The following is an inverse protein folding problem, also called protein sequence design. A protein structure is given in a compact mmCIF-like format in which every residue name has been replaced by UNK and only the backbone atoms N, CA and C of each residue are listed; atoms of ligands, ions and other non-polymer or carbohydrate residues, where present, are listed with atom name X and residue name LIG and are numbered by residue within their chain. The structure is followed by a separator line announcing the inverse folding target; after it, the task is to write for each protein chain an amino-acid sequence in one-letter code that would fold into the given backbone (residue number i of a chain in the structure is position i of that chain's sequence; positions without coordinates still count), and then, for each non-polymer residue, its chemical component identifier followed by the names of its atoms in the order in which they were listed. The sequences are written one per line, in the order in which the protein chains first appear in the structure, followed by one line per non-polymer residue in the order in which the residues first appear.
data_IF_165327031701
#
_entry.id   IF_165327031701
#
_cell.length_a   1.000
_cell.length_b   1.000
_cell.length_c   1.000
_cell.angle_alpha   90.00
_cell.angle_beta   90.00
_cell.angle_gamma   90.00
#
_symmetry.space_group_name_H-M   'P 1'
#
loop_
_entity.id
_entity.type
_entity.pdbx_description
1 polymer ?
#
# COMPACT_ATOMS: atom_id res chain seq x y z
N UNK A 1 15.03 1.21 8.25
CA UNK A 1 13.68 0.70 7.66
C UNK A 1 13.97 0.77 6.31
N UNK A 2 13.48 0.15 5.59
CA UNK A 2 13.75 -0.01 3.97
C UNK A 2 12.70 0.92 3.16
N UNK A 3 12.74 1.41 2.24
CA UNK A 3 12.35 2.12 1.77
C UNK A 3 12.01 1.52 0.08
N UNK A 4 11.30 0.54 -0.12
CA UNK A 4 11.19 -0.40 -1.48
C UNK A 4 9.62 -0.17 -1.39
N UNK A 5 9.40 0.99 -2.45
CA UNK A 5 7.89 1.02 -2.50
C UNK A 5 7.43 0.07 -4.04
N UNK A 6 6.47 -0.10 -4.34
CA UNK A 6 5.58 -0.66 -5.20
C UNK A 6 4.51 0.31 -5.75
N UNK A 7 4.53 0.63 -6.93
CA UNK A 7 2.79 1.06 -7.36
C UNK A 7 2.41 0.34 -8.14
N UNK A 8 0.95 0.05 -7.60
CA UNK A 8 0.53 -0.54 -8.70
C UNK A 8 -0.46 0.29 -9.53
N UNK A 9 -0.60 -0.45 -10.64
CA UNK A 9 -1.25 0.19 -11.86
C UNK A 9 -2.60 1.06 -11.94
N UNK A 10 -3.26 0.10 -10.79
CA UNK A 10 -4.83 0.62 -10.64
C UNK A 10 -4.89 0.18 -8.61
N UNK A 11 -4.53 1.18 -8.35
CA UNK A 11 -4.61 0.79 -6.86
C UNK A 11 -6.00 0.71 -6.49
N UNK A 12 -7.26 1.42 -6.69
CA UNK A 12 -8.45 0.94 -6.68
C UNK A 12 -9.07 0.14 -6.94
N UNK A 13 -8.28 -0.72 -7.85
CA UNK A 13 -8.77 -2.50 -8.33
C UNK A 13 -7.81 -3.20 -7.82
N UNK A 14 -6.26 -2.97 -7.50
CA UNK A 14 -5.46 -4.20 -7.48
C UNK A 14 -5.07 -4.29 -5.66
N UNK A 15 -5.43 -3.66 -4.94
CA UNK A 15 -5.26 -3.73 -3.94
C UNK A 15 -6.55 -3.65 -2.84
N UNK A 16 -6.02 -4.31 -1.95
CA UNK A 16 -7.34 -4.71 -0.82
C UNK A 16 -6.80 -4.54 0.34
N UNK A 17 -7.57 -4.08 1.49
CA UNK A 17 -6.73 -4.66 3.44
C UNK A 17 -7.41 -5.33 3.29
N UNK A 18 -6.86 -7.32 3.82
CA UNK A 18 -8.15 -8.03 3.92
C UNK A 18 -7.94 -8.00 5.98
N UNK A 19 -7.01 -7.38 6.54
CA UNK A 19 -6.91 -6.93 7.64
C UNK A 19 -5.46 -6.22 7.86
N UNK A 20 -5.58 -5.28 8.86
CA UNK A 20 -6.96 -5.44 10.06
C UNK A 20 -8.37 -4.78 9.33
N UNK A 21 -9.57 -4.89 10.29
CA UNK A 21 -10.91 -5.03 9.17
C UNK A 21 -11.40 -3.33 9.82
N UNK A 22 -12.49 -3.14 8.84
CA UNK A 22 -12.85 -1.83 9.09
C UNK A 22 -12.01 -0.75 8.72
N UNK A 23 -12.56 0.60 9.10
CA UNK A 23 -11.69 1.55 8.46
C UNK A 23 -10.74 1.78 9.72
N UNK A 24 -9.29 2.61 9.04
CA UNK A 24 -8.56 3.12 10.12
C UNK A 24 -9.42 4.22 10.94
N UNK A 25 -9.02 4.84 12.31
CA UNK A 25 -9.64 5.95 12.85
C UNK A 25 -11.57 5.71 13.19
N UNK A 26 -11.96 4.51 12.84
CA UNK A 26 -13.50 4.30 13.39
C UNK A 26 -12.69 3.26 15.02
N UNK A 27 -13.97 3.00 15.81
CA UNK A 27 -13.83 2.79 16.60
C UNK A 27 -13.56 1.10 16.33
N UNK A 28 -13.04 0.20 16.78
CA UNK A 28 -12.99 -1.22 16.19
C UNK A 28 -12.23 -1.66 15.26
N UNK A 29 -11.59 0.02 14.49
CA UNK A 29 -10.64 -0.37 13.19
C UNK A 29 -9.39 -0.69 13.33
N UNK A 30 -8.20 -0.29 12.64
CA UNK A 30 -6.98 -0.81 12.70
C UNK A 30 -6.74 0.03 13.14
N UNK A 31 -6.34 0.92 14.31
CA UNK A 31 -5.60 1.13 15.36
C UNK A 31 -5.98 0.60 16.53
N UNK A 32 -6.90 0.26 16.80
CA UNK A 32 -7.98 -0.67 17.65
C UNK A 32 -7.33 -2.02 17.48
N UNK A 33 -6.97 -2.18 16.43
CA UNK A 33 -6.52 -3.94 16.26
C UNK A 33 -4.91 -3.92 16.22
N UNK A 34 -4.23 -2.78 16.27
CA UNK A 34 -2.64 -2.66 16.66
C UNK A 34 -1.89 -2.14 15.79
N UNK A 35 -2.66 -1.66 14.21
CA UNK A 35 -2.10 -0.47 13.31
C UNK A 35 -1.59 0.91 14.12
N UNK A 36 -0.38 1.62 13.14
CA UNK A 36 -0.33 2.76 13.75
C UNK A 36 -0.05 3.21 12.73
N UNK A 37 0.02 4.59 12.48
CA UNK A 37 0.43 5.45 11.81
C UNK A 37 1.22 6.34 11.53
N UNK A 38 2.42 6.92 10.69
CA UNK A 38 3.15 7.66 10.97
C UNK A 38 2.97 9.01 9.69
N UNK A 39 2.99 10.08 10.18
CA UNK A 39 2.49 11.22 8.76
C UNK A 39 3.44 12.03 9.02
N UNK A 40 4.39 12.35 8.19
CA UNK A 40 5.31 13.01 7.50
C UNK A 40 5.07 14.46 7.33
N UNK A 41 6.06 15.63 7.52
CA UNK A 41 5.74 16.69 7.04
C UNK A 41 4.55 17.48 6.91
N UNK A 42 4.06 17.24 5.73
CA UNK A 42 2.54 18.40 5.33
C UNK A 42 1.40 17.52 5.54
N UNK A 43 1.63 16.10 6.00
CA UNK A 43 0.35 15.05 7.07
C UNK A 43 -0.50 14.72 5.87
N UNK A 44 0.55 15.11 4.40
CA UNK A 44 0.07 14.09 3.18
C UNK A 44 -0.38 12.61 2.83
N UNK A 45 0.36 12.15 3.19
CA UNK A 45 1.18 10.45 3.25
C UNK A 45 0.87 10.04 5.00
N UNK A 46 0.18 8.75 4.72
CA UNK A 46 0.10 8.10 5.81
C UNK A 46 0.91 6.98 5.89
N UNK A 47 1.25 6.88 6.85
CA UNK A 47 2.54 5.39 6.87
C UNK A 47 2.03 4.17 7.86
N UNK A 48 1.28 3.44 7.10
CA UNK A 48 0.39 2.50 8.15
C UNK A 48 1.88 1.36 8.57
N UNK A 49 1.92 0.97 9.72
CA UNK A 49 2.79 0.32 10.56
C UNK A 49 2.27 -0.56 11.37
N UNK A 50 2.46 -1.81 11.53
CA UNK A 50 2.06 -2.73 12.79
C UNK A 50 2.81 -2.20 13.92
N UNK A 51 1.69 -1.90 15.19
CA UNK A 51 2.57 -1.25 16.35
C UNK A 51 3.30 -2.64 16.93
N UNK A 52 3.35 -3.87 16.94
CA UNK A 52 4.09 -4.81 17.54
C UNK A 52 5.23 -5.17 16.51
N UNK A 53 5.17 -5.27 15.72
CA UNK A 53 6.60 -5.30 14.98
C UNK A 53 7.46 -4.55 14.61
N UNK A 54 6.66 -2.96 14.21
CA UNK A 54 6.97 -1.99 13.39
C UNK A 54 7.25 -2.03 11.80
N UNK A 55 6.57 -3.05 11.32
CA UNK A 55 6.71 -3.31 9.76
C UNK A 55 5.48 -2.52 8.98
N UNK A 56 5.94 -1.81 8.09
CA UNK A 56 5.23 -0.92 7.20
C UNK A 56 4.93 -1.52 6.28
N UNK A 57 3.85 -1.89 6.11
CA UNK A 57 2.99 -2.89 4.73
C UNK A 57 2.54 -2.01 3.67
N UNK A 58 2.21 -0.62 3.71
CA UNK A 58 2.10 0.22 2.51
C UNK A 58 1.45 1.85 3.73
N UNK A 59 1.82 2.48 2.14
CA UNK A 59 1.61 3.95 2.71
C UNK A 59 0.13 4.43 1.90
N UNK A 60 -0.52 5.06 2.14
CA UNK A 60 -1.56 6.01 2.04
C UNK A 60 -1.61 7.51 2.14
N UNK A 61 -2.20 8.07 0.68
CA UNK A 61 -2.47 10.04 0.97
C UNK A 61 -2.92 10.37 -0.11
N UNK A 62 -2.64 11.88 -0.38
CA UNK A 62 -2.78 12.91 -1.39
C UNK A 62 -4.64 12.96 -0.62
N UNK A 63 -5.25 13.12 -2.35
CA UNK A 63 -6.89 14.09 -1.74
C UNK A 63 -7.50 12.60 -0.72
N UNK A 64 -7.38 11.34 -0.86
CA UNK A 64 -8.37 9.91 -0.67
C UNK A 64 -8.08 9.29 0.56
N UNK A 65 -8.04 10.18 1.70
CA UNK A 65 -7.27 9.80 3.47
C UNK A 65 -7.75 8.73 3.78
N UNK A 66 -9.28 8.26 3.28
CA UNK A 66 -9.96 7.33 3.95
C UNK A 66 -10.28 6.07 4.10
N UNK A 67 -10.22 5.84 2.68
CA UNK A 67 -10.35 4.75 1.41
C UNK A 67 -12.05 4.42 1.13
N UNK A 68 -12.40 2.78 1.13
CA UNK A 68 -13.47 2.76 1.12
C UNK A 68 -13.98 1.38 1.42
N UNK A 69 -14.59 0.96 2.24
CA UNK A 69 -15.02 -0.14 2.67
C UNK A 69 -15.70 -0.81 1.04
N UNK A 70 -15.42 -2.15 0.85
CA UNK A 70 -16.53 -2.94 -0.19
C UNK A 70 -16.82 -4.12 -0.01
N UNK A 71 -17.67 -4.87 -0.26
CA UNK A 71 -17.91 -5.72 -0.31
C UNK A 71 -17.03 -7.05 -1.52
N UNK A 72 -16.34 -8.01 -1.08
CA UNK A 72 -16.24 -8.76 -1.99
C UNK A 72 -16.01 -9.82 -2.11
N UNK A 73 -16.20 -10.80 -3.02
CA UNK A 73 -16.13 -12.36 -3.30
C UNK A 73 -14.88 -12.84 -3.15
N UNK A 74 -14.18 -13.19 -1.83
CA UNK A 74 -12.58 -13.88 -1.59
C UNK A 74 -12.44 -15.17 -2.53
N UNK A 75 -13.07 -16.08 -2.42
CA UNK A 75 -13.11 -16.91 -2.95
C UNK A 75 -12.95 -17.58 -4.33
N UNK A 76 -13.99 -16.20 -5.24
CA UNK A 76 -13.96 -15.81 -6.41
C UNK A 76 -12.55 -15.15 -6.85
N UNK A 77 -11.67 -14.84 -6.18
CA UNK A 77 -10.53 -14.16 -6.21
C UNK A 77 -9.38 -15.43 -5.82
N UNK A 78 -9.97 -16.20 -5.45
CA UNK A 78 -9.01 -17.39 -5.33
C UNK A 78 -8.08 -17.46 -3.78
N UNK A 79 -9.18 -16.54 -2.60
CA UNK A 79 -8.41 -16.60 -1.33
C UNK A 79 -9.45 -17.05 -0.59
N UNK A 80 -8.56 -18.44 0.16
CA UNK A 80 -9.14 -19.53 0.79
C UNK A 80 -9.38 -19.00 2.42
N UNK A 81 -8.24 -18.66 3.03
CA UNK A 81 -8.11 -18.16 4.67
C UNK A 81 -7.62 -16.88 4.27
N UNK A 82 -7.85 -16.27 5.64
CA UNK A 82 -7.48 -14.94 6.08
C UNK A 82 -7.06 -15.47 7.72
N UNK A 83 -5.68 -14.64 8.18
CA UNK A 83 -5.54 -14.66 9.53
C UNK A 83 -5.21 -15.60 10.27
N UNK A 84 -5.70 -16.86 9.32
CA UNK A 84 -5.33 -18.80 9.73
C UNK A 84 -6.99 -19.39 10.06
N UNK A 85 -7.76 -18.70 9.44
CA UNK A 85 -9.37 -18.84 9.50
C UNK A 85 -10.00 -18.92 7.58
N UNK A 86 -10.52 -20.20 7.55
CA UNK A 86 -10.80 -20.50 6.61
C UNK A 86 -12.21 -19.46 6.39
N UNK A 87 -12.21 -18.68 5.10
CA UNK A 87 -13.02 -18.17 4.12
C UNK A 87 -14.32 -18.66 3.92
N UNK A 88 -15.61 -18.47 5.10
CA UNK A 88 -16.86 -18.67 4.80
C UNK A 88 -17.66 -18.79 3.41
N UNK A 89 -18.34 -17.83 3.60
CA UNK A 89 -19.37 -17.80 2.61
C UNK A 89 -19.06 -17.09 1.44
N UNK A 90 -17.50 -16.81 1.70
CA UNK A 90 -17.01 -16.39 0.22
C UNK A 90 -16.84 -14.47 0.30
N UNK A 91 -18.13 -13.65 1.13
CA UNK A 91 -18.23 -12.35 0.71
C UNK A 91 -17.66 -11.98 2.24
N UNK A 92 -17.40 -10.93 1.83
CA UNK A 92 -16.37 -9.82 3.13
C UNK A 92 -15.99 -8.19 3.21
N UNK A 93 -16.07 -8.09 3.83
CA UNK A 93 -16.22 -6.16 3.80
C UNK A 93 -14.24 -5.91 3.88
N UNK A 94 -14.18 -5.30 2.85
CA UNK A 94 -12.89 -5.43 2.67
C UNK A 94 -12.06 -4.07 2.30
N UNK A 95 -11.06 -2.83 2.93
CA UNK A 95 -10.82 -1.73 2.89
C UNK A 95 -10.22 -1.54 1.52
N UNK A 96 -10.74 -0.42 0.21
CA UNK A 96 -10.13 -0.67 -0.92
C UNK A 96 -10.06 0.96 -1.06
N UNK A 97 -8.61 1.08 -1.78
CA UNK A 97 -8.99 2.64 -2.57
C UNK A 97 -9.97 3.35 -3.19
N UNK A 98 -10.56 4.39 -3.09
CA UNK A 98 -11.82 4.88 -3.56
C UNK A 98 -11.44 4.64 -4.93
N UNK A 99 -12.51 4.91 -6.03
CA UNK A 99 -12.28 5.21 -7.60
C UNK A 99 -12.62 6.41 -7.91
N UNK A 100 -13.25 6.89 -6.85
CA UNK A 100 -14.13 8.86 -6.87
C UNK A 100 -14.58 9.04 -5.50
N UNK A 101 -14.58 10.28 -5.25
CA UNK A 101 -15.39 11.00 -3.78
C UNK A 101 -15.38 12.48 -3.89
N UNK A 102 -15.33 12.86 -2.73
CA UNK A 102 -15.30 14.29 -3.04
C UNK A 102 -14.16 14.68 -2.36
N UNK A 103 -13.54 15.89 -2.55
CA UNK A 103 -12.69 16.60 -2.29
C UNK A 103 -12.50 18.03 -2.01
N UNK A 104 -12.57 18.59 -0.86
CA UNK A 104 -13.07 20.03 -0.64
C UNK A 104 -14.28 20.50 -1.39
N UNK A 105 -15.22 19.98 -1.69
CA UNK A 105 -16.68 19.96 -1.77
C UNK A 105 -16.49 19.71 -3.76
N UNK A 106 -15.56 19.37 -4.06
CA UNK A 106 -15.77 19.05 -5.31
C UNK A 106 -15.28 17.45 -5.79
N UNK A 107 -16.83 16.87 -6.70
CA UNK A 107 -16.45 15.50 -7.41
C UNK A 107 -14.79 15.67 -7.97
N UNK A 108 -13.89 14.05 -7.60
CA UNK A 108 -12.77 13.97 -7.84
C UNK A 108 -12.56 12.62 -7.99
N UNK A 109 -11.78 11.87 -8.84
CA UNK A 109 -11.21 10.78 -8.67
C UNK A 109 -10.50 10.36 -9.01
N UNK A 110 -9.70 9.11 -8.56
CA UNK A 110 -8.77 8.56 -8.00
C UNK A 110 -7.70 8.63 -9.30
N UNK A 111 -6.62 9.22 -9.73
CA UNK A 111 -5.74 9.14 -10.53
C UNK A 111 -4.23 9.40 -9.65
N UNK A 112 -3.95 7.73 -10.13
CA UNK A 112 -2.01 7.56 -9.61
C UNK A 112 -0.93 8.55 -9.41
N UNK A 113 -0.68 9.09 -8.38
CA UNK A 113 0.17 9.55 -7.62
C UNK A 113 -0.06 11.37 -7.81
N UNK A 114 -1.44 11.58 -8.71
CA UNK A 114 -1.82 12.88 -8.53
C UNK A 114 -2.80 13.42 -7.65
N UNK A 115 -4.07 12.78 -7.35
CA UNK A 115 -4.99 12.50 -6.16
C UNK A 115 -5.01 11.61 -5.71
N UNK A 116 -4.93 10.55 -5.90
CA UNK A 116 -4.26 9.42 -5.17
C UNK A 116 -3.36 8.71 -5.07
N UNK A 117 -2.96 8.14 -3.77
CA UNK A 117 -1.44 7.46 -3.21
C UNK A 117 -2.02 6.12 -2.72
N UNK A 118 -1.51 5.21 -3.22
CA UNK A 118 -1.02 4.23 -2.42
C UNK A 118 0.75 4.00 -3.00
N UNK A 119 1.33 2.95 -1.53
CA UNK A 119 2.31 2.35 -2.02
C UNK A 119 2.51 1.22 -1.44
N UNK A 120 3.15 0.00 -2.03
CA UNK A 120 3.12 -1.34 -1.27
C UNK A 120 4.83 -1.54 -1.06
N UNK A 121 4.71 -2.15 0.50
CA UNK A 121 6.46 -1.91 0.42
C UNK A 121 7.02 -3.65 0.19
N UNK A 122 7.63 -3.52 -0.87
CA UNK A 122 8.27 -4.97 -1.56
C UNK A 122 8.73 -6.01 -0.35
N UNK A 123 9.32 -5.63 0.94
CA UNK A 123 9.89 -5.96 1.66
C UNK A 123 8.90 -6.90 2.33
N UNK A 124 7.52 -6.99 2.68
CA UNK A 124 6.49 -7.53 3.35
C UNK A 124 5.39 -8.43 2.43
N UNK A 125 6.05 -8.49 1.25
CA UNK A 125 5.62 -9.63 0.24
C UNK A 125 6.10 -10.74 0.37
N UNK A 126 5.19 -11.74 0.62
CA UNK A 126 5.40 -13.35 0.48
C UNK A 126 6.69 -13.62 -0.25
N UNK A 127 7.38 -14.36 0.17
CA UNK A 127 8.50 -15.09 -0.42
C UNK A 127 8.34 -15.99 -1.07
N UNK A 128 8.54 -16.35 -2.07
CA UNK A 128 8.20 -17.09 -3.23
C UNK A 128 7.14 -16.83 -3.67
N UNK A 129 6.12 -15.92 -3.89
CA UNK A 129 5.15 -15.78 -4.41
C UNK A 129 4.93 -15.51 -6.09
N UNK A 130 4.14 -16.02 -6.53
CA UNK A 130 4.66 -15.83 -8.55
C UNK A 130 4.91 -14.88 -8.84
N UNK A 131 5.86 -14.24 -9.57
CA UNK A 131 6.06 -12.81 -10.12
C UNK A 131 6.93 -12.02 -8.84
N UNK A 132 7.12 -12.72 -7.76
CA UNK A 132 7.87 -11.94 -6.88
C UNK A 132 9.35 -12.40 -5.99
N UNK A 133 10.20 -11.68 -7.18
CA UNK A 133 11.60 -12.42 -7.33
C UNK A 133 12.13 -11.28 -7.52
N UNK A 134 13.06 -10.68 -6.49
CA UNK A 134 13.29 -9.56 -6.70
C UNK A 134 15.26 -9.28 -7.37
N UNK A 135 15.60 -10.45 -7.54
CA UNK A 135 17.05 -10.37 -8.45
C UNK A 135 16.24 -10.50 -9.96
N UNK A 136 15.06 -11.30 -10.31
CA UNK A 136 14.85 -10.92 -11.49
C UNK A 136 14.05 -9.67 -11.55
N UNK A 137 14.04 -8.73 -10.80
CA UNK A 137 13.53 -7.46 -10.99
C UNK A 137 14.18 -6.42 -11.33
N UNK A 138 15.65 -6.48 -10.19
CA UNK A 138 17.02 -5.79 -10.66
C UNK A 138 17.71 -6.41 -11.90
N UNK A 139 17.28 -7.54 -12.60
CA UNK A 139 18.27 -7.82 -14.03
C UNK A 139 17.31 -7.90 -14.86
N UNK A 140 15.77 -7.45 -14.64
CA UNK A 140 15.13 -6.80 -15.80
C UNK A 140 15.13 -5.39 -15.90
N UNK A 141 16.09 -4.31 -14.92
CA UNK A 141 15.89 -3.10 -14.40
C UNK A 141 14.70 -2.48 -14.15
N UNK A 142 13.74 -3.28 -13.27
CA UNK A 142 12.44 -3.27 -13.09
C UNK A 142 12.40 -1.72 -11.85
N UNK A 143 13.63 -1.61 -10.79
CA UNK A 143 13.97 -0.91 -9.73
C UNK A 143 14.20 0.31 -9.89
N UNK A 144 13.24 1.68 -9.86
CA UNK A 144 13.70 2.88 -9.98
C UNK A 144 14.29 3.24 -8.82
N UNK A 145 15.70 3.87 -8.47
CA UNK A 145 16.27 4.59 -7.92
C UNK A 145 16.45 5.61 -7.27
N UNK A 146 16.26 6.35 -6.47
CA UNK A 146 16.26 7.79 -6.19
C UNK A 146 17.07 8.14 -5.07
N UNK A 147 17.58 9.17 -5.90
CA UNK A 147 18.53 9.68 -5.17
C UNK A 147 18.07 10.64 -3.56
N UNK A 148 17.62 9.91 -2.33
CA UNK A 148 17.45 10.65 -1.41
C UNK A 148 18.64 11.33 -0.53
N UNK A 149 19.42 10.91 -0.88
CA UNK A 149 20.72 11.41 0.08
C UNK A 149 21.31 12.95 -0.22
N UNK A 150 21.33 13.24 -1.43
CA UNK A 150 21.88 14.66 -2.09
C UNK A 150 20.90 15.36 -2.62
N UNK A 151 19.28 14.67 -2.95
CA UNK A 151 18.26 15.30 -3.71
C UNK A 151 18.33 16.26 -4.71
N UNK A 152 19.75 15.56 -5.53
CA UNK A 152 20.34 16.24 -6.63
C UNK A 152 20.09 15.93 -7.68
N UNK A 153 19.87 14.39 -7.98
CA UNK A 153 20.06 13.42 -9.35
C UNK A 153 18.71 13.38 -9.56
N UNK A 154 18.07 12.82 -10.77
CA UNK A 154 16.68 12.50 -11.38
C UNK A 154 16.43 10.60 -11.04
N UNK A 155 15.14 10.64 -10.50
CA UNK A 155 15.35 8.92 -10.65
C UNK A 155 16.04 7.95 -11.83
N UNK A 156 16.46 7.13 -11.74
CA UNK A 156 16.98 6.35 -12.91
C UNK A 156 16.77 5.02 -12.33
N UNK A 157 16.83 4.29 -13.60
CA UNK A 157 16.46 2.52 -13.77
C UNK A 157 18.19 2.28 -13.45
N UNK A 158 18.57 0.60 -13.02
CA UNK A 158 19.58 0.19 -13.50
C UNK A 158 20.88 -0.39 -11.91
N UNK A 159 20.78 1.36 -11.24
CA UNK A 159 21.77 1.02 -10.22
C UNK A 159 21.57 2.02 -8.74
N UNK A 160 21.90 1.82 -7.84
CA UNK A 160 21.54 2.61 -6.51
C UNK A 160 22.39 3.66 -6.76
N UNK A 161 21.85 5.19 -6.61
CA UNK A 161 22.79 6.18 -6.23
C UNK A 161 23.58 5.98 -4.96
N UNK A 162 24.78 6.99 -5.03
CA UNK A 162 25.60 7.42 -3.92
C UNK A 162 25.41 6.85 -3.13
N UNK A 163 25.60 5.97 -2.04
CA UNK A 163 24.68 5.56 -0.22
C UNK A 163 23.55 5.17 -0.49
N UNK A 164 22.81 4.49 -2.05
CA UNK A 164 21.63 3.99 -2.10
C UNK A 164 21.97 2.51 -1.44
N UNK A 165 20.90 1.37 -1.64
CA UNK A 165 21.00 0.34 -1.19
C UNK A 165 20.93 -0.33 -3.30
N UNK A 166 21.14 -1.68 -3.08
CA UNK A 166 20.55 -2.57 -4.23
C UNK A 166 18.85 -3.21 -3.40
#
# INVERSE_FOLDING_TARGET
MGLFHIRLPDSPNDFMLLSPAGMPHEQGGWQDQGMRNYQCFDKELDWWFCGICGVRPFATGLDFQNGEMRTVNLKELGITEVNGEEVGEGKRDVWMCPKKGEVNGKPTEWIEGKTGYLSVNAIVLEAGQDGCDLREWHEKGWISYLDILDSKEENRLGKPWRGGMY
#
